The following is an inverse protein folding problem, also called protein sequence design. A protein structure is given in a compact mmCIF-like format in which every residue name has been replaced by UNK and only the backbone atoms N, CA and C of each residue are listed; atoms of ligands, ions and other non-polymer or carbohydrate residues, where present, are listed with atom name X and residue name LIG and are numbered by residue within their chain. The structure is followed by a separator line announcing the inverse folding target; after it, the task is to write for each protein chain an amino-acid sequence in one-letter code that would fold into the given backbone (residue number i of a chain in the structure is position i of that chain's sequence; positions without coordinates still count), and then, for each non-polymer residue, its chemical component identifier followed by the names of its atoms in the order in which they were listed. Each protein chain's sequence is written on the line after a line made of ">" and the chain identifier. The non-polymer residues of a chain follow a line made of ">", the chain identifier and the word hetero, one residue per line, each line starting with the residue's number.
data_IF_246562048237
#
_entry.id   IF_246562048237
#
_cell.length_a   1.000
_cell.length_b   1.000
_cell.length_c   1.000
_cell.angle_alpha   90.00
_cell.angle_beta   90.00
_cell.angle_gamma   90.00
#
_symmetry.space_group_name_H-M   'P 1'
#
loop_
_entity.id
_entity.type
_entity.pdbx_description
1 polymer ?
#
# COMPACT_ATOMS: atom_id res chain seq x y z
N UNK A 1 33.66 -8.07 -39.67
CA UNK A 1 33.87 -9.35 -38.78
C UNK A 1 34.91 -10.10 -38.30
N UNK A 2 35.13 -10.33 -36.72
CA UNK A 2 36.29 -10.69 -36.58
C UNK A 2 36.34 -12.48 -36.51
N UNK A 3 37.68 -13.16 -36.96
CA UNK A 3 37.81 -14.33 -37.32
C UNK A 3 37.61 -15.10 -35.72
N UNK A 4 37.39 -16.02 -36.23
CA UNK A 4 36.63 -17.30 -35.37
C UNK A 4 37.79 -18.34 -35.08
N UNK A 5 38.58 -18.49 -33.95
CA UNK A 5 39.77 -19.35 -33.27
C UNK A 5 38.82 -20.87 -33.17
N UNK A 6 39.18 -22.04 -33.23
CA UNK A 6 39.24 -23.60 -32.95
C UNK A 6 39.03 -23.94 -31.76
N UNK A 7 38.07 -24.32 -30.80
CA UNK A 7 37.50 -24.21 -29.18
C UNK A 7 38.23 -26.21 -29.54
N UNK A 8 39.02 -26.78 -28.66
CA UNK A 8 40.03 -27.99 -29.02
C UNK A 8 39.02 -28.34 -27.66
N UNK A 9 38.84 -30.28 -27.93
CA UNK A 9 38.32 -30.96 -27.20
C UNK A 9 38.49 -31.47 -25.64
N UNK A 10 38.53 -31.29 -24.38
CA UNK A 10 39.03 -31.79 -23.18
C UNK A 10 38.85 -33.06 -23.36
N UNK A 11 39.96 -34.04 -22.74
CA UNK A 11 39.81 -35.62 -22.65
C UNK A 11 39.91 -35.32 -20.92
N UNK A 12 38.92 -36.82 -20.81
CA UNK A 12 38.74 -37.23 -19.50
C UNK A 12 39.49 -37.58 -18.80
N UNK A 13 39.66 -37.13 -17.69
CA UNK A 13 40.53 -37.69 -16.70
C UNK A 13 39.90 -38.97 -15.74
N UNK A 14 40.32 -40.34 -15.19
CA UNK A 14 40.00 -41.18 -14.55
C UNK A 14 40.53 -41.19 -13.20
N UNK A 15 39.74 -41.03 -12.13
CA UNK A 15 40.38 -41.22 -10.75
C UNK A 15 40.60 -42.36 -10.41
N UNK A 16 42.12 -42.23 -9.26
CA UNK A 16 42.91 -43.40 -8.94
C UNK A 16 42.57 -44.34 -8.23
N UNK A 17 43.31 -45.46 -8.23
CA UNK A 17 43.60 -46.42 -7.29
C UNK A 17 44.36 -46.04 -5.82
N UNK A 18 43.95 -46.79 -4.67
CA UNK A 18 45.04 -45.97 -3.80
C UNK A 18 44.98 -47.25 -2.66
N UNK A 19 46.30 -47.62 -2.16
CA UNK A 19 46.65 -49.13 -1.24
C UNK A 19 45.62 -49.33 -0.50
N UNK A 20 46.20 -50.56 -0.15
CA UNK A 20 46.06 -51.66 1.39
C UNK A 20 46.69 -50.99 2.53
N UNK A 21 45.73 -51.76 3.63
CA UNK A 21 46.37 -51.40 4.84
C UNK A 21 45.98 -52.18 5.50
N UNK A 22 46.45 -53.47 7.03
CA UNK A 22 46.28 -54.38 6.92
C UNK A 22 44.99 -54.29 8.70
N UNK A 23 44.44 -55.98 8.93
CA UNK A 23 43.75 -55.92 9.89
C UNK A 23 44.16 -55.56 11.31
N UNK A 24 43.27 -55.89 12.63
CA UNK A 24 42.62 -57.14 12.77
C UNK A 24 41.01 -56.70 13.69
N UNK A 25 40.31 -57.43 13.25
CA UNK A 25 38.82 -58.08 13.96
C UNK A 25 38.33 -57.58 14.94
N UNK A 26 37.09 -57.46 14.89
CA UNK A 26 35.76 -57.49 16.06
C UNK A 26 34.40 -57.93 15.58
N UNK A 27 34.25 -58.85 15.51
CA UNK A 27 32.79 -59.67 14.90
C UNK A 27 31.78 -58.38 15.75
N UNK A 28 30.99 -57.61 15.30
CA UNK A 28 29.21 -57.51 15.27
C UNK A 28 28.81 -57.28 14.00
N UNK A 29 27.59 -58.41 14.04
CA UNK A 29 26.40 -58.89 13.25
C UNK A 29 25.73 -57.38 13.15
N UNK A 30 25.84 -56.37 12.43
CA UNK A 30 25.16 -55.81 11.83
C UNK A 30 24.57 -55.58 10.52
N UNK A 31 22.91 -56.10 10.49
CA UNK A 31 22.19 -56.36 8.91
C UNK A 31 22.52 -54.90 8.08
N UNK A 32 22.90 -54.75 6.93
CA UNK A 32 22.71 -53.64 6.44
C UNK A 32 21.55 -53.54 6.02
N UNK A 33 20.80 -52.03 6.60
CA UNK A 33 19.81 -52.07 6.21
C UNK A 33 19.63 -51.05 5.16
N UNK A 34 19.26 -51.62 4.05
CA UNK A 34 19.59 -51.36 2.43
C UNK A 34 17.92 -50.29 2.59
N UNK A 35 17.97 -49.20 2.58
CA UNK A 35 17.05 -48.40 2.22
C UNK A 35 17.04 -48.66 0.50
N UNK A 36 16.11 -48.77 -0.13
CA UNK A 36 15.90 -48.89 -1.53
C UNK A 36 15.56 -47.47 -1.50
N UNK A 37 16.42 -46.55 -2.30
CA UNK A 37 16.08 -45.47 -2.80
C UNK A 37 14.84 -45.37 -3.63
N UNK A 38 13.79 -45.14 -3.83
CA UNK A 38 12.92 -45.43 -4.69
C UNK A 38 13.12 -44.33 -5.90
N UNK A 39 13.27 -44.41 -6.93
CA UNK A 39 13.28 -43.45 -8.19
C UNK A 39 11.66 -43.33 -7.85
N UNK A 40 11.71 -41.84 -7.70
CA UNK A 40 10.61 -41.22 -7.98
C UNK A 40 9.93 -41.39 -9.64
N UNK A 41 9.20 -42.20 -9.93
CA UNK A 41 8.96 -42.96 -10.94
C UNK A 41 7.56 -42.13 -11.44
N UNK A 42 7.22 -41.37 -12.03
CA UNK A 42 6.27 -41.14 -12.62
C UNK A 42 5.64 -41.76 -13.57
N UNK A 43 5.08 -42.46 -13.01
CA UNK A 43 4.61 -43.75 -14.18
C UNK A 43 2.52 -43.09 -13.42
N UNK A 44 2.20 -42.44 -14.44
CA UNK A 44 1.00 -42.53 -14.62
C UNK A 44 -0.11 -43.67 -13.82
N UNK A 45 -0.92 -43.60 -12.57
CA UNK A 45 -1.47 -45.04 -12.42
C UNK A 45 -2.19 -45.38 -13.64
N UNK A 46 -1.75 -46.48 -14.04
CA UNK A 46 -2.58 -47.01 -15.30
C UNK A 46 -4.00 -47.42 -14.90
N UNK A 47 -4.99 -46.75 -15.70
CA UNK A 47 -6.26 -46.73 -14.91
C UNK A 47 -6.86 -47.98 -15.10
N UNK A 48 -5.60 -48.85 -15.44
CA UNK A 48 -6.35 -50.57 -15.67
C UNK A 48 -5.92 -51.03 -14.31
N UNK A 49 -5.06 -50.56 -13.38
CA UNK A 49 -4.57 -51.21 -11.73
C UNK A 49 -5.94 -50.46 -11.26
N UNK A 50 -6.75 -49.44 -11.48
CA UNK A 50 -8.01 -49.29 -10.67
C UNK A 50 -8.89 -50.15 -10.57
N UNK A 51 -8.72 -51.13 -11.44
CA UNK A 51 -9.85 -51.93 -11.52
C UNK A 51 -9.51 -53.48 -10.94
N UNK A 52 -8.27 -53.44 -10.65
CA UNK A 52 -8.21 -55.02 -9.91
C UNK A 52 -8.14 -54.80 -8.37
N UNK A 53 -8.55 -54.13 -7.52
CA UNK A 53 -7.93 -54.00 -6.00
C UNK A 53 -9.43 -54.78 -5.86
N UNK A 54 -9.30 -55.54 -6.48
CA UNK A 54 -11.01 -56.64 -6.27
C UNK A 54 -10.92 -57.55 -5.00
N UNK A 55 -10.95 -56.18 -4.07
CA UNK A 55 -11.44 -57.35 -2.65
C UNK A 55 -11.70 -56.45 -1.77
N UNK A 56 -11.98 -54.93 -2.08
CA UNK A 56 -12.09 -53.88 -0.80
C UNK A 56 -14.11 -54.31 -0.02
N UNK A 57 -13.83 -53.99 1.24
CA UNK A 57 -15.13 -54.42 1.44
C UNK A 57 -15.69 -52.94 1.08
N UNK A 58 -17.11 -53.44 0.56
CA UNK A 58 -17.70 -52.19 0.22
C UNK A 58 -18.12 -51.44 1.16
N UNK A 59 -18.14 -51.41 2.49
CA UNK A 59 -18.59 -50.98 3.80
C UNK A 59 -17.52 -49.99 4.41
N UNK A 60 -15.83 -50.49 4.10
CA UNK A 60 -14.65 -49.42 3.97
C UNK A 60 -14.44 -48.62 2.72
N UNK A 61 -15.10 -48.72 1.55
CA UNK A 61 -14.86 -47.99 0.38
C UNK A 61 -16.08 -46.75 0.64
N UNK A 62 -17.52 -47.31 1.10
CA UNK A 62 -18.66 -46.23 1.56
C UNK A 62 -18.04 -45.47 2.73
N UNK A 63 -16.83 -45.95 3.68
CA UNK A 63 -16.92 -44.89 4.61
C UNK A 63 -15.70 -44.00 4.26
N UNK A 64 -14.80 -44.53 3.67
CA UNK A 64 -13.55 -43.67 3.00
C UNK A 64 -14.02 -43.13 1.94
N UNK A 65 -15.54 -43.16 0.87
CA UNK A 65 -15.83 -41.84 0.47
C UNK A 65 -16.59 -40.96 1.22
N UNK A 66 -16.79 -41.41 2.21
CA UNK A 66 -17.94 -40.37 3.22
C UNK A 66 -16.99 -39.23 3.86
N UNK A 67 -15.97 -39.95 4.37
CA UNK A 67 -14.41 -39.47 4.68
C UNK A 67 -13.88 -38.02 4.00
N UNK A 68 -13.89 -38.75 2.71
CA UNK A 68 -13.40 -37.67 1.42
C UNK A 68 -14.54 -36.51 1.26
N UNK A 69 -15.71 -37.16 1.24
CA UNK A 69 -17.44 -36.24 0.84
C UNK A 69 -16.90 -34.98 2.16
N UNK A 70 -17.32 -35.43 3.37
CA UNK A 70 -16.91 -34.33 4.11
C UNK A 70 -15.91 -33.38 4.45
N UNK A 71 -14.12 -33.77 4.01
CA UNK A 71 -12.87 -32.91 3.61
C UNK A 71 -13.57 -31.80 2.27
N UNK A 72 -14.02 -32.38 0.96
CA UNK A 72 -14.63 -31.19 0.24
C UNK A 72 -15.56 -30.46 0.47
N UNK A 73 -16.67 -31.46 1.39
CA UNK A 73 -17.56 -30.25 2.02
C UNK A 73 -16.61 -28.94 2.74
N UNK A 74 -15.96 -29.24 3.81
CA UNK A 74 -15.16 -28.58 4.43
C UNK A 74 -14.53 -27.37 3.71
N UNK A 75 -13.31 -27.90 2.75
CA UNK A 75 -12.82 -27.36 1.78
C UNK A 75 -13.27 -26.64 0.79
N UNK A 76 -14.76 -26.69 0.37
CA UNK A 76 -15.65 -26.15 0.07
C UNK A 76 -15.63 -24.26 0.66
N UNK A 77 -16.37 -24.85 1.86
CA UNK A 77 -16.76 -23.66 2.81
C UNK A 77 -15.64 -22.65 3.00
N UNK A 78 -14.03 -23.25 3.39
CA UNK A 78 -12.68 -22.71 3.44
C UNK A 78 -12.66 -21.99 2.32
N UNK A 79 -12.76 -22.70 1.02
CA UNK A 79 -12.73 -21.77 -0.17
C UNK A 79 -13.14 -20.28 -0.24
N UNK A 80 -14.60 -20.88 -0.07
CA UNK A 80 -16.22 -19.79 -0.04
C UNK A 80 -15.22 -18.34 0.93
N UNK A 81 -15.06 -18.82 2.04
CA UNK A 81 -14.46 -17.98 3.13
C UNK A 81 -13.30 -17.22 2.25
N UNK A 82 -12.01 -17.43 2.22
CA UNK A 82 -11.17 -17.57 1.12
C UNK A 82 -11.51 -16.56 0.14
N UNK A 83 -12.04 -16.99 -0.32
CA UNK A 83 -12.26 -16.03 -1.78
C UNK A 83 -12.99 -14.78 -1.37
N UNK A 84 -14.23 -14.42 -0.77
CA UNK A 84 -14.81 -13.55 0.10
C UNK A 84 -13.65 -12.53 0.74
N UNK A 85 -12.53 -12.83 1.36
CA UNK A 85 -11.55 -12.13 2.05
C UNK A 85 -10.62 -11.54 0.79
N UNK A 86 -10.55 -12.48 -0.03
CA UNK A 86 -9.73 -11.86 -1.34
C UNK A 86 -9.70 -10.60 -2.05
N UNK A 87 -11.25 -10.20 -1.50
CA UNK A 87 -11.20 -8.83 -2.14
C UNK A 87 -11.34 -8.30 -3.60
N UNK A 88 -11.95 -7.31 -3.89
CA UNK A 88 -11.23 -7.29 -4.84
C UNK A 88 -10.18 -6.48 -5.69
N UNK A 89 -9.59 -7.30 -6.57
CA UNK A 89 -8.06 -6.95 -6.90
C UNK A 89 -7.61 -5.59 -7.42
N UNK A 90 -8.21 -4.65 -7.59
CA UNK A 90 -8.74 -3.02 -8.29
C UNK A 90 -8.50 -2.44 -6.86
N UNK A 91 -9.80 -2.84 -6.63
CA UNK A 91 -10.59 -1.71 -4.89
C UNK A 91 -9.97 -2.24 -3.75
N UNK A 92 -9.68 -3.53 -3.32
CA UNK A 92 -9.87 -3.60 -1.80
C UNK A 92 -11.13 -3.61 -1.27
N UNK A 93 -10.57 -3.52 -0.30
CA UNK A 93 -11.92 -3.10 1.03
C UNK A 93 -12.01 -1.59 0.75
N UNK A 94 -12.90 -0.68 0.50
CA UNK A 94 -13.31 0.49 0.92
C UNK A 94 -13.00 1.24 2.48
N UNK A 95 -12.00 1.95 2.81
CA UNK A 95 -11.88 2.38 3.76
C UNK A 95 -12.27 3.80 4.19
N UNK A 96 -12.05 4.67 5.58
CA UNK A 96 -12.77 5.58 5.57
C UNK A 96 -11.72 6.63 5.16
N UNK A 97 -10.08 6.49 4.83
CA UNK A 97 -9.65 7.28 4.39
C UNK A 97 -9.23 7.47 3.12
N UNK A 98 -9.74 6.30 2.41
CA UNK A 98 -10.11 6.09 0.93
C UNK A 98 -11.32 7.19 0.89
N UNK A 99 -12.12 6.64 1.42
CA UNK A 99 -13.57 7.50 1.22
C UNK A 99 -13.48 9.30 1.00
N UNK A 100 -12.12 9.65 2.29
CA UNK A 100 -11.87 11.11 2.34
C UNK A 100 -11.03 11.23 1.04
N UNK A 101 -10.37 10.34 0.26
CA UNK A 101 -9.99 10.92 -1.01
C UNK A 101 -10.97 11.11 -2.15
N UNK A 102 -11.93 10.92 -2.27
CA UNK A 102 -13.10 11.09 -2.81
C UNK A 102 -13.63 12.87 -2.81
N UNK A 103 -13.83 13.10 -2.00
CA UNK A 103 -14.54 14.09 -1.42
C UNK A 103 -13.49 15.39 -0.62
N UNK A 104 -13.34 16.30 -1.33
CA UNK A 104 -12.79 17.30 -1.16
C UNK A 104 -12.63 18.04 0.46
N UNK A 105 -13.89 17.43 1.00
CA UNK A 105 -14.13 18.03 2.53
C UNK A 105 -13.50 16.75 3.18
N UNK A 106 -13.02 17.05 4.56
CA UNK A 106 -12.72 16.17 5.50
C UNK A 106 -14.55 16.11 6.24
N UNK A 107 -14.74 14.42 5.73
CA UNK A 107 -16.29 14.15 6.33
C UNK A 107 -16.07 14.75 7.33
N UNK A 108 -16.99 15.84 8.01
CA UNK A 108 -17.34 16.19 9.28
C UNK A 108 -17.90 14.88 9.64
N UNK A 109 -17.88 14.27 10.82
CA UNK A 109 -18.43 12.70 11.82
C UNK A 109 -19.40 12.45 10.61
N UNK A 110 -19.08 11.16 9.86
CA UNK A 110 -20.67 10.00 9.63
C UNK A 110 -21.29 10.27 11.13
N UNK A 111 -21.85 10.21 11.54
CA UNK A 111 -22.93 9.70 12.66
C UNK A 111 -22.80 8.76 12.46
N UNK A 112 -22.04 7.30 13.60
CA UNK A 112 -21.97 6.63 13.32
C UNK A 112 -23.03 6.39 14.70
N UNK A 113 -24.48 6.09 14.34
CA UNK A 113 -25.10 5.51 15.73
C UNK A 113 -24.46 4.62 16.09
N UNK A 114 -24.62 4.63 17.83
CA UNK A 114 -24.57 3.55 18.39
C UNK A 114 -23.01 3.40 18.96
N UNK A 115 -23.22 3.98 19.98
CA UNK A 115 -22.34 4.00 21.52
C UNK A 115 -21.33 3.22 21.29
N UNK A 116 -20.00 3.35 22.32
CA UNK A 116 -19.00 2.25 23.20
C UNK A 116 -17.90 1.81 22.25
N UNK A 117 -16.80 2.57 22.11
CA UNK A 117 -15.65 2.09 21.87
C UNK A 117 -14.86 3.41 22.52
N UNK A 118 -13.73 3.58 23.67
CA UNK A 118 -12.77 5.13 23.82
C UNK A 118 -11.74 4.30 22.97
N UNK A 119 -11.46 4.92 22.23
CA UNK A 119 -10.13 4.96 21.20
C UNK A 119 -9.69 6.57 21.98
N UNK A 120 -8.90 6.72 22.24
CA UNK A 120 -8.00 8.00 22.54
C UNK A 120 -7.69 8.68 20.94
N UNK A 121 -8.65 9.36 20.36
CA UNK A 121 -8.75 10.23 19.10
C UNK A 121 -8.11 11.44 19.85
N UNK A 122 -6.73 11.59 19.80
CA UNK A 122 -5.93 12.63 19.81
C UNK A 122 -5.42 12.71 18.28
N UNK A 123 -6.37 12.83 16.80
CA UNK A 123 -6.48 13.22 16.06
C UNK A 123 -6.19 14.38 16.05
N UNK A 124 -4.83 14.48 15.72
CA UNK A 124 -4.25 16.02 15.49
C UNK A 124 -5.10 16.30 14.33
N UNK A 125 -5.94 17.44 14.05
CA UNK A 125 -7.34 18.10 13.18
C UNK A 125 -6.42 18.48 12.30
N UNK A 126 -6.40 17.40 11.28
CA UNK A 126 -4.97 18.33 9.88
C UNK A 126 -5.60 19.04 9.78
N UNK A 127 -5.17 20.43 9.26
CA UNK A 127 -5.46 21.73 8.27
C UNK A 127 -6.10 20.82 7.10
N UNK A 128 -7.26 21.63 6.67
CA UNK A 128 -7.76 21.10 5.11
C UNK A 128 -6.77 21.46 4.58
N UNK A 129 -6.22 20.67 3.46
CA UNK A 129 -5.87 20.97 2.01
C UNK A 129 -6.61 21.99 1.49
N UNK A 130 -6.17 23.08 1.29
CA UNK A 130 -6.15 24.16 0.17
C UNK A 130 -5.96 24.13 -1.40
N UNK A 131 -6.72 24.77 -2.30
CA UNK A 131 -6.13 25.00 -3.65
C UNK A 131 -4.88 25.17 -3.58
N UNK A 132 -3.90 25.36 -4.79
CA UNK A 132 -2.45 25.75 -5.17
C UNK A 132 -1.21 25.25 -3.70
N UNK A 133 -1.33 24.76 -3.31
CA UNK A 133 -0.37 24.31 -1.95
C UNK A 133 -0.28 25.05 -1.25
N UNK A 134 -1.90 25.66 -0.84
CA UNK A 134 -2.11 26.94 -0.04
C UNK A 134 -2.22 26.12 1.99
N UNK A 135 -1.62 26.68 2.67
CA UNK A 135 -2.28 26.56 4.18
C UNK A 135 -3.12 27.40 4.44
N UNK A 136 -4.88 26.92 5.30
CA UNK A 136 -4.76 28.05 6.04
C UNK A 136 -4.03 29.14 6.81
N UNK A 137 -3.27 29.19 7.43
CA UNK A 137 -2.52 29.68 8.30
C UNK A 137 -1.68 30.65 7.26
N UNK A 138 -0.90 29.70 6.24
CA UNK A 138 -0.26 30.99 5.27
C UNK A 138 -1.05 31.24 4.55
N UNK A 139 -2.47 31.49 4.70
CA UNK A 139 -3.61 32.27 4.06
C UNK A 139 -3.44 33.33 4.58
N UNK A 140 -4.09 33.25 5.83
CA UNK A 140 -4.55 34.15 7.00
C UNK A 140 -3.43 34.80 7.02
N UNK A 141 -2.39 34.27 7.22
CA UNK A 141 -0.88 35.15 7.52
C UNK A 141 -0.62 36.08 6.26
N UNK A 142 -0.95 36.00 5.20
CA UNK A 142 -1.07 36.85 4.02
C UNK A 142 -2.23 37.63 3.69
N UNK A 143 -3.11 37.48 4.24
CA UNK A 143 -4.60 38.55 4.56
C UNK A 143 -3.90 39.58 5.86
N UNK A 144 -3.68 38.86 6.84
CA UNK A 144 -2.84 39.91 8.07
C UNK A 144 -1.98 40.95 7.74
N UNK A 145 -1.35 40.30 6.53
CA UNK A 145 -0.04 41.50 6.27
C UNK A 145 -0.53 41.80 5.21
N UNK A 146 -0.68 41.84 4.48
CA UNK A 146 -2.04 42.74 3.04
C UNK A 146 -2.26 43.76 3.73
N UNK A 147 -3.49 43.31 5.28
CA UNK A 147 -4.01 44.60 5.80
C UNK A 147 -3.50 45.41 6.32
N UNK A 148 -2.52 44.84 7.25
CA UNK A 148 -1.59 46.08 8.12
C UNK A 148 -0.82 46.96 7.18
N UNK A 149 -0.52 46.15 5.41
CA UNK A 149 0.30 47.09 4.69
C UNK A 149 -0.67 48.45 4.10
N UNK A 150 -1.65 47.94 3.70
CA UNK A 150 -2.90 48.66 3.37
C UNK A 150 -3.68 49.95 4.15
N UNK A 151 -3.43 49.24 5.55
CA UNK A 151 -4.20 49.72 6.50
C UNK A 151 -4.09 51.71 6.65
N UNK A 152 -5.37 52.54 6.36
CA UNK A 152 -4.89 54.10 5.77
C UNK A 152 -4.07 54.90 7.27
N UNK A 153 -2.77 55.28 6.79
CA UNK A 153 -2.64 56.20 7.93
C UNK A 153 -3.20 57.03 8.87
N UNK A 154 -2.70 56.55 10.22
CA UNK A 154 -3.29 57.94 11.18
C UNK A 154 -2.47 59.02 11.12
N UNK A 155 -3.07 60.03 11.34
CA UNK A 155 -2.38 61.65 11.19
C UNK A 155 -1.77 62.04 12.56
N UNK A 156 -0.68 62.23 12.13
CA UNK A 156 0.28 62.79 13.53
C UNK A 156 -0.49 63.84 14.30
N UNK A 157 -1.18 64.57 13.35
CA UNK A 157 -1.74 66.17 13.71
C UNK A 157 -2.99 66.30 13.65
N UNK A 158 -3.54 65.64 14.83
CA UNK A 158 -4.86 65.40 15.24
C UNK A 158 -5.53 66.64 14.86
N UNK A 159 -5.72 67.63 15.34
CA UNK A 159 -5.40 69.40 15.17
C UNK A 159 -6.56 69.50 13.86
N UNK A 160 -5.86 68.81 12.46
CA UNK A 160 -6.50 69.38 11.06
C UNK A 160 -6.88 68.60 10.71
N UNK A 161 -6.90 67.08 11.37
CA UNK A 161 -8.01 65.72 10.23
C UNK A 161 -9.27 65.49 11.82
N UNK A 162 -10.27 65.93 10.70
CA UNK A 162 -11.75 65.15 11.07
C UNK A 162 -11.78 63.81 11.43
N UNK A 163 -12.10 63.48 12.53
CA UNK A 163 -12.76 62.27 13.00
C UNK A 163 -13.10 60.67 12.57
N UNK A 164 -14.21 61.98 11.94
CA UNK A 164 -15.27 61.34 11.33
C UNK A 164 -15.00 60.19 10.05
N UNK A 165 -14.19 61.21 8.95
CA UNK A 165 -13.44 60.83 8.11
C UNK A 165 -12.71 59.96 8.26
N UNK A 166 -11.51 60.29 9.13
CA UNK A 166 -10.70 58.96 9.26
C UNK A 166 -11.30 57.48 9.83
N UNK A 167 -12.57 57.23 10.87
CA UNK A 167 -13.21 56.21 11.01
C UNK A 167 -14.07 55.70 9.64
N UNK A 168 -14.41 56.65 8.63
CA UNK A 168 -15.33 55.93 7.81
C UNK A 168 -14.30 55.48 7.15
N UNK A 169 -12.91 56.01 6.65
CA UNK A 169 -11.91 55.53 5.63
C UNK A 169 -11.28 54.11 6.19
N UNK A 170 -11.54 54.06 8.05
CA UNK A 170 -11.17 52.84 8.42
C UNK A 170 -12.23 51.73 7.90
N UNK A 171 -13.78 52.02 7.98
CA UNK A 171 -14.59 51.26 8.16
C UNK A 171 -14.60 50.67 6.75
N UNK A 172 -14.40 51.74 5.87
CA UNK A 172 -14.14 51.05 4.26
C UNK A 172 -13.20 50.42 3.89
N UNK A 173 -12.62 50.16 4.64
CA UNK A 173 -11.08 49.75 4.49
C UNK A 173 -11.23 48.12 5.11
N UNK A 174 -12.07 48.27 6.15
CA UNK A 174 -12.08 46.81 6.97
C UNK A 174 -13.82 46.25 5.96
N UNK A 175 -15.03 46.92 5.46
CA UNK A 175 -15.20 46.35 4.47
C UNK A 175 -14.58 45.74 3.24
N UNK A 176 -13.56 46.53 2.97
CA UNK A 176 -12.80 45.82 1.40
C UNK A 176 -12.04 44.64 1.79
N UNK A 177 -11.44 44.92 2.90
CA UNK A 177 -11.13 43.79 3.50
C UNK A 177 -11.37 42.47 3.73
N UNK A 178 -12.35 42.30 4.16
CA UNK A 178 -13.59 41.98 4.58
C UNK A 178 -14.23 40.60 3.43
N UNK A 179 -14.40 41.65 2.06
CA UNK A 179 -14.56 40.92 0.83
C UNK A 179 -13.97 40.49 -0.24
N UNK A 180 -12.86 41.18 0.39
CA UNK A 180 -11.55 40.52 -0.23
C UNK A 180 -10.96 38.83 0.47
N UNK A 181 -10.94 39.01 1.82
CA UNK A 181 -11.05 37.95 2.15
C UNK A 181 -11.65 36.82 2.22
N UNK A 182 -13.36 37.44 1.75
CA UNK A 182 -14.57 35.95 1.21
C UNK A 182 -14.24 35.80 -0.34
N UNK A 183 -13.54 36.72 -0.84
CA UNK A 183 -13.43 36.35 -2.51
C UNK A 183 -12.14 35.40 -2.51
N UNK A 184 -11.07 35.40 -1.55
CA UNK A 184 -9.75 34.85 -2.33
C UNK A 184 -10.37 33.26 -0.99
N UNK A 185 -11.00 32.64 -0.06
CA UNK A 185 -11.65 31.83 0.56
C UNK A 185 -11.71 31.16 -0.69
N UNK A 186 -12.93 32.06 -1.02
CA UNK A 186 -13.77 31.05 -2.49
C UNK A 186 -12.81 30.59 -3.81
N UNK A 187 -11.91 31.19 -3.66
CA UNK A 187 -10.68 31.15 -4.93
C UNK A 187 -9.45 29.86 -4.67
N UNK A 188 -9.50 30.08 -3.04
CA UNK A 188 -8.23 28.86 -2.98
C UNK A 188 -9.33 27.17 -2.27
N UNK A 189 -10.57 27.62 -2.38
CA UNK A 189 -11.27 26.47 -1.54
C UNK A 189 -11.06 25.20 -2.44
N UNK A 190 -10.88 24.12 -2.29
CA UNK A 190 -10.73 22.83 -3.23
C UNK A 190 -11.91 22.21 -3.92
N UNK A 191 -13.14 22.83 -3.20
CA UNK A 191 -14.32 22.14 -3.56
C UNK A 191 -14.48 22.63 -4.90
N UNK A 192 -13.96 23.97 -5.52
CA UNK A 192 -13.91 25.05 -6.74
C UNK A 192 -12.99 24.21 -7.72
N UNK A 193 -12.34 23.27 -7.13
CA UNK A 193 -10.82 23.07 -8.05
C UNK A 193 -11.41 21.85 -9.40
N UNK A 194 -10.35 21.73 -9.68
CA UNK A 194 -10.60 20.94 -10.91
C UNK A 194 -10.05 19.37 -10.33
N UNK A 195 -10.98 18.05 -10.80
CA UNK A 195 -9.84 16.71 -10.59
C UNK A 195 -8.49 16.59 -10.09
N UNK A 196 -7.46 17.56 -11.17
CA UNK A 196 -5.99 17.86 -10.97
C UNK A 196 -5.63 17.94 -10.04
N UNK A 197 -6.48 19.50 -9.69
CA UNK A 197 -5.98 20.13 -8.44
C UNK A 197 -6.09 18.83 -6.85
N UNK A 198 -7.69 18.19 -7.35
CA UNK A 198 -7.84 17.52 -6.55
C UNK A 198 -6.64 16.20 -5.84
N UNK A 199 -6.49 15.90 -7.39
CA UNK A 199 -5.33 14.67 -7.04
C UNK A 199 -3.91 15.22 -6.51
N UNK A 200 -3.87 16.32 -6.53
CA UNK A 200 -2.88 17.04 -5.85
C UNK A 200 -2.83 17.34 -4.29
N UNK A 201 -3.47 17.68 -3.92
CA UNK A 201 -3.87 17.39 -2.66
C UNK A 201 -4.20 15.86 -2.25
N UNK A 202 -4.40 15.06 -2.32
CA UNK A 202 -4.65 13.33 -2.45
C UNK A 202 -3.05 13.06 -2.22
N UNK A 203 -2.21 13.61 -3.52
CA UNK A 203 -0.84 13.13 -3.15
C UNK A 203 -0.14 13.93 -1.91
N UNK A 204 -0.59 14.99 -1.34
CA UNK A 204 -0.23 15.99 -0.40
C UNK A 204 -0.23 15.00 1.01
N UNK A 205 -1.90 14.65 1.16
CA UNK A 205 -2.46 13.55 2.40
C UNK A 205 -2.32 12.72 2.12
N UNK A 206 -1.34 12.04 0.72
CA UNK A 206 -0.90 10.52 0.93
C UNK A 206 0.98 10.64 1.85
N UNK A 207 0.97 11.67 1.49
CA UNK A 207 2.53 11.90 1.96
C UNK A 207 2.56 12.02 3.57
N UNK A 208 1.63 13.15 3.87
CA UNK A 208 1.11 13.34 5.36
C UNK A 208 1.13 12.31 6.44
N UNK A 209 0.41 11.17 6.01
CA UNK A 209 -0.08 9.95 6.16
C UNK A 209 1.04 8.69 6.51
N UNK A 210 1.69 8.46 5.08
CA UNK A 210 2.02 7.59 5.11
C UNK A 210 4.17 7.65 4.75
N UNK A 211 4.29 9.31 4.78
CA UNK A 211 5.99 9.50 5.10
C UNK A 211 6.44 9.62 6.10
N UNK A 212 7.55 8.80 5.62
CA UNK A 212 8.46 7.83 6.93
C UNK A 212 9.00 9.23 7.96
N UNK A 213 8.82 10.22 7.06
CA UNK A 213 8.95 11.60 8.41
C UNK A 213 7.80 11.66 9.47
N UNK A 214 6.80 11.66 9.43
CA UNK A 214 5.81 10.97 10.17
C UNK A 214 5.51 9.76 11.06
N UNK A 215 5.76 8.84 10.29
CA UNK A 215 5.55 7.44 10.69
C UNK A 215 6.62 6.78 11.31
N UNK A 216 8.01 7.26 11.35
CA UNK A 216 8.88 6.73 12.28
C UNK A 216 8.79 7.30 13.41
N UNK A 217 7.93 8.47 13.87
CA UNK A 217 7.60 9.17 15.05
C UNK A 217 7.09 7.79 16.03
N UNK A 218 5.87 7.18 15.56
CA UNK A 218 4.88 6.41 16.20
C UNK A 218 5.01 4.84 16.28
N UNK A 219 5.26 4.75 15.22
CA UNK A 219 5.23 3.30 14.57
C UNK A 219 7.35 2.46 14.51
N UNK A 220 7.03 1.18 14.99
CA UNK A 220 8.32 0.65 15.50
C UNK A 220 8.76 0.82 14.31
N UNK A 221 10.11 0.43 14.52
CA UNK A 221 11.01 0.06 12.81
C UNK A 221 11.06 -1.49 13.21
N UNK A 222 11.53 -2.06 11.97
CA UNK A 222 11.70 -3.38 11.29
C UNK A 222 12.55 -3.85 12.48
N UNK A 223 12.26 -5.03 12.65
CA UNK A 223 13.48 -5.94 13.60
C UNK A 223 14.94 -5.78 12.88
N UNK A 224 15.87 -5.96 13.98
CA UNK A 224 17.13 -6.04 13.31
C UNK A 224 17.42 -7.73 12.16
N UNK A 225 18.11 -7.72 11.49
CA UNK A 225 18.54 -8.81 10.91
C UNK A 225 18.85 -9.83 11.70
N UNK A 226 18.66 -11.11 11.51
CA UNK A 226 19.35 -11.89 12.43
C UNK A 226 20.96 -11.83 12.14
N UNK A 227 21.69 -10.74 13.17
CA UNK A 227 23.33 -10.83 12.58
C UNK A 227 23.73 -12.45 13.54
N UNK A 228 24.65 -13.17 13.20
CA UNK A 228 25.26 -14.22 13.98
C UNK A 228 25.68 -13.32 15.33
N UNK A 229 25.99 -14.26 16.08
CA UNK A 229 25.61 -14.38 17.96
C UNK A 229 27.22 -13.75 17.97
N UNK A 230 28.26 -14.23 17.10
CA UNK A 230 29.48 -13.81 17.41
C UNK A 230 29.70 -12.61 17.44
N UNK A 231 28.82 -11.40 16.61
CA UNK A 231 29.86 -10.34 16.73
C UNK A 231 29.00 -9.36 17.72
N UNK A 232 30.35 -8.77 18.52
CA UNK A 232 29.89 -7.84 19.61
C UNK A 232 29.20 -7.15 19.51
N UNK A 233 28.15 -6.76 20.71
CA UNK A 233 26.74 -5.72 20.52
C UNK A 233 27.12 -4.34 20.12
N UNK A 234 27.42 -4.02 18.92
CA UNK A 234 27.85 -2.61 18.49
C UNK A 234 26.27 -2.25 17.90
N UNK A 235 26.17 -0.67 18.43
CA UNK A 235 24.92 0.06 18.74
C UNK A 235 24.26 -0.01 16.97
N UNK A 236 23.44 -0.40 16.73
CA UNK A 236 22.98 -0.08 15.47
C UNK A 236 23.77 1.14 14.88
N UNK A 237 24.22 1.25 13.51
CA UNK A 237 24.74 2.79 13.17
C UNK A 237 23.67 4.19 13.34
N UNK A 238 23.92 5.15 13.71
CA UNK A 238 23.39 6.42 13.91
C UNK A 238 22.74 6.81 12.69
N UNK A 239 21.41 6.67 11.95
CA UNK A 239 20.94 7.46 11.01
C UNK A 239 21.10 8.96 10.52
N UNK A 240 21.95 9.22 9.50
CA UNK A 240 21.60 10.43 9.14
C UNK A 240 20.67 10.90 9.06
N UNK A 241 19.47 12.08 9.29
CA UNK A 241 18.52 12.87 9.97
C UNK A 241 17.97 13.02 8.06
N UNK A 242 17.30 13.10 7.95
CA UNK A 242 16.20 13.42 7.09
C UNK A 242 16.49 14.88 6.28
N UNK A 243 16.78 15.34 5.29
CA UNK A 243 16.91 16.82 4.81
C UNK A 243 15.68 17.30 4.37
N UNK A 244 14.62 16.23 4.29
CA UNK A 244 13.11 17.27 3.97
C UNK A 244 12.12 16.14 3.74
N UNK A 245 10.88 16.25 3.98
CA UNK A 245 9.71 15.14 3.89
C UNK A 245 10.03 14.34 2.72
N UNK A 246 9.77 12.87 3.35
CA UNK A 246 9.61 11.64 2.69
C UNK A 246 8.51 11.49 1.60
N UNK A 247 9.02 11.71 0.08
CA UNK A 247 7.77 11.61 -0.78
C UNK A 247 7.94 10.41 -1.56
N UNK A 248 9.53 9.59 -1.62
CA UNK A 248 10.04 8.13 -2.62
C UNK A 248 9.28 7.34 -1.88
N UNK A 249 9.39 7.05 -0.22
CA UNK A 249 8.82 5.50 0.19
C UNK A 249 7.77 4.68 -0.54
N UNK A 250 7.86 3.12 -0.74
CA UNK A 250 7.33 2.53 -1.19
C UNK A 250 6.06 3.13 -0.53
N UNK A 251 5.65 3.19 0.55
CA UNK A 251 4.76 3.09 1.72
C UNK A 251 3.45 4.41 0.80
N UNK A 252 4.15 5.66 0.58
CA UNK A 252 3.83 6.82 -0.29
C UNK A 252 3.59 6.36 -1.60
N UNK A 253 4.52 5.76 -2.49
CA UNK A 253 3.94 5.08 -4.06
C UNK A 253 2.96 4.53 -3.66
N UNK A 254 2.54 3.81 -3.21
CA UNK A 254 1.13 2.54 -3.16
C UNK A 254 0.05 3.37 -2.79
N UNK A 255 0.41 4.17 -1.96
CA UNK A 255 -0.70 5.51 -1.53
C UNK A 255 -1.41 6.05 -2.46
N UNK A 256 -0.26 6.71 -3.19
CA UNK A 256 -0.47 7.77 -4.43
C UNK A 256 -1.01 6.79 -5.36
N UNK A 257 -0.39 5.62 -5.93
CA UNK A 257 -0.83 5.09 -6.65
C UNK A 257 -2.46 4.38 -6.40
N UNK A 258 -2.63 4.10 -5.30
CA UNK A 258 -4.14 3.67 -4.82
C UNK A 258 -5.04 4.89 -5.88
N UNK A 259 -4.59 6.13 -4.47
CA UNK A 259 -5.57 7.11 -5.10
C UNK A 259 -5.48 7.45 -7.15
N UNK A 260 -4.55 7.21 -7.30
CA UNK A 260 -4.79 7.21 -8.96
C UNK A 260 -5.12 5.87 -9.72
N UNK A 261 -5.44 5.20 -9.59
CA UNK A 261 -6.15 4.08 -9.49
C UNK A 261 -7.66 4.29 -9.37
N UNK A 262 -8.30 4.59 -7.92
CA UNK A 262 -9.49 5.12 -7.79
C UNK A 262 -10.43 6.23 -9.07
N UNK A 263 -9.42 7.25 -8.80
CA UNK A 263 -9.71 8.35 -10.02
C UNK A 263 -9.81 7.84 -11.68
N UNK A 264 -8.77 6.52 -11.87
CA UNK A 264 -9.11 6.10 -13.14
C UNK A 264 -10.23 4.95 -13.31
N UNK A 265 -10.30 4.54 -12.10
CA UNK A 265 -11.24 3.18 -12.27
C UNK A 265 -12.44 4.04 -12.19
N UNK A 266 -13.36 5.11 -11.25
CA UNK A 266 -13.79 5.35 -11.54
C UNK A 266 -14.44 6.63 -12.77
N UNK A 267 -13.56 6.97 -13.33
CA UNK A 267 -13.57 7.59 -14.56
C UNK A 267 -14.29 6.85 -15.76
N UNK A 268 -13.54 5.29 -15.27
CA UNK A 268 -13.81 3.87 -16.30
C UNK A 268 -15.34 3.58 -16.55
N UNK A 269 -15.76 3.59 -15.20
CA UNK A 269 -17.53 2.93 -14.37
C UNK A 269 -17.69 3.68 -14.95
N UNK A 270 -17.91 4.98 -15.06
CA UNK A 270 -19.08 6.24 -15.28
C UNK A 270 -19.44 6.67 -14.14
N UNK A 271 -19.79 7.38 -13.66
CA UNK A 271 -21.01 8.60 -12.62
C UNK A 271 -22.07 8.18 -12.99
N UNK A 272 -22.92 6.77 -12.53
CA UNK A 272 -24.42 6.68 -12.42
C UNK A 272 -25.01 6.99 -13.82
N UNK A 273 -24.92 5.42 -14.31
CA UNK A 273 -26.44 5.26 -14.88
C UNK A 273 -26.45 6.13 -16.73
N UNK A 274 -26.28 6.98 -16.58
CA UNK A 274 -25.84 7.79 -17.84
C UNK A 274 -24.97 8.18 -18.84
N UNK A 275 -24.38 7.20 -19.66
CA UNK A 275 -23.36 7.09 -20.99
C UNK A 275 -22.53 6.31 -20.73
N UNK A 276 -22.35 4.76 -21.13
CA UNK A 276 -21.30 4.32 -21.02
C UNK A 276 -20.33 4.37 -22.17
N UNK A 277 -19.49 6.00 -21.72
CA UNK A 277 -18.88 6.64 -22.93
C UNK A 277 -16.88 6.02 -22.02
N UNK A 278 -16.94 5.54 -21.16
CA UNK A 278 -15.45 4.93 -20.85
C UNK A 278 -15.68 3.38 -21.53
N UNK A 279 -16.80 2.74 -21.78
CA UNK A 279 -16.42 0.87 -22.44
C UNK A 279 -15.42 0.93 -23.31
N UNK A 280 -15.54 2.24 -24.46
CA UNK A 280 -14.56 2.23 -25.43
C UNK A 280 -12.88 3.14 -25.48
N UNK A 281 -12.52 3.30 -24.07
CA UNK A 281 -11.70 3.80 -23.18
C UNK A 281 -10.45 2.95 -23.29
N UNK A 282 -9.61 2.20 -24.34
CA UNK A 282 -8.92 1.13 -24.70
C UNK A 282 -7.53 1.66 -23.80
N UNK A 283 -7.52 2.92 -23.95
CA UNK A 283 -5.82 3.39 -23.59
C UNK A 283 -5.87 3.87 -22.29
N UNK A 284 -6.87 3.80 -21.38
CA UNK A 284 -7.37 4.61 -20.21
C UNK A 284 -7.40 3.15 -19.02
N UNK A 285 -7.96 2.10 -20.02
CA UNK A 285 -7.80 0.75 -19.52
C UNK A 285 -6.65 -0.15 -19.34
N UNK A 286 -5.88 -0.20 -20.25
CA UNK A 286 -4.45 -0.33 -20.15
C UNK A 286 -3.58 0.54 -18.92
N UNK A 287 -4.27 1.44 -18.41
CA UNK A 287 -3.19 2.58 -18.04
C UNK A 287 -3.45 2.14 -16.76
N UNK A 288 -4.92 1.89 -16.01
CA UNK A 288 -5.58 0.77 -15.27
C UNK A 288 -4.34 0.08 -14.79
N UNK A 289 -4.41 -1.16 -15.69
CA UNK A 289 -3.50 -2.36 -15.61
C UNK A 289 -2.22 -1.93 -14.88
N UNK A 290 -1.84 -0.85 -16.07
CA UNK A 290 -0.08 -0.80 -15.59
C UNK A 290 0.21 -0.29 -14.13
N UNK A 291 -1.14 1.01 -13.93
CA UNK A 291 -0.75 1.29 -12.52
C UNK A 291 -1.24 0.46 -11.66
N UNK A 292 -2.31 -0.50 -11.51
CA UNK A 292 -2.29 -2.04 -10.40
C UNK A 292 -0.99 -3.17 -10.51
N UNK A 293 -0.67 -3.26 -11.92
CA UNK A 293 0.47 -3.96 -11.92
C UNK A 293 1.48 -3.54 -11.18
N UNK A 294 2.32 -2.05 -11.24
CA UNK A 294 3.07 -1.34 -10.25
C UNK A 294 3.15 -1.14 -9.11
N UNK A 295 1.43 -0.96 -8.55
CA UNK A 295 1.31 -1.08 -7.22
C UNK A 295 1.42 -2.55 -6.64
N UNK A 296 0.74 -3.82 -7.44
CA UNK A 296 1.52 -4.98 -6.84
C UNK A 296 2.70 -5.05 -6.58
N UNK A 297 3.86 -5.18 -7.78
CA UNK A 297 5.29 -4.81 -7.44
C UNK A 297 5.51 -4.46 -6.57
N UNK A 298 5.18 -2.78 -6.26
CA UNK A 298 5.46 -2.05 -4.97
C UNK A 298 5.14 -3.20 -3.20
N UNK A 299 3.98 -3.25 -3.42
CA UNK A 299 3.15 -4.51 -2.55
C UNK A 299 4.22 -5.28 -2.00
N UNK A 300 4.40 -5.82 -2.84
CA UNK A 300 5.61 -7.31 -3.07
C UNK A 300 6.74 -6.98 -2.22
N UNK A 301 7.41 -6.22 -2.69
CA UNK A 301 8.87 -5.50 -2.67
C UNK A 301 8.60 -4.89 -0.62
N UNK A 302 7.63 -4.21 -0.40
CA UNK A 302 7.20 -3.61 0.97
C UNK A 302 7.08 -5.07 1.70
N UNK A 303 6.25 -6.21 1.60
CA UNK A 303 5.75 -6.90 2.26
C UNK A 303 7.36 -7.54 2.49
N UNK A 304 8.21 -8.16 1.35
CA UNK A 304 9.30 -8.62 1.33
C UNK A 304 10.35 -7.53 2.66
N UNK A 305 10.49 -6.36 2.42
CA UNK A 305 11.56 -5.57 2.97
C UNK A 305 11.06 -5.28 4.21
N UNK A 306 9.86 -4.83 4.53
CA UNK A 306 9.04 -4.84 6.09
C UNK A 306 8.77 -6.42 7.03
N UNK A 307 9.08 -7.41 6.17
CA UNK A 307 8.72 -8.35 7.15
C UNK A 307 7.20 -8.61 7.86
N UNK A 308 6.88 -7.90 6.76
CA UNK A 308 5.44 -8.11 7.73
C UNK A 308 5.22 -6.86 9.18
N UNK A 309 6.27 -6.21 9.65
CA UNK A 309 5.95 -5.66 10.67
C UNK A 309 4.97 -4.09 10.68
N UNK A 310 4.75 -3.24 11.39
CA UNK A 310 3.74 -2.80 11.99
C UNK A 310 4.03 -1.47 10.52
N UNK A 311 4.58 -1.11 10.15
CA UNK A 311 4.29 0.15 8.83
C UNK A 311 3.20 -0.89 7.87
N UNK A 312 3.52 -2.16 7.42
CA UNK A 312 3.50 -2.74 6.48
C UNK A 312 1.82 -2.96 6.89
N UNK A 313 1.09 -3.31 8.14
CA UNK A 313 -0.13 -3.14 8.30
C UNK A 313 -0.56 -2.61 8.60
N UNK A 314 0.09 -1.23 8.94
CA UNK A 314 -0.44 0.38 9.05
C UNK A 314 -1.15 0.81 7.40
N UNK A 315 -0.46 0.52 6.21
CA UNK A 315 -0.60 0.96 5.32
C UNK A 315 -1.39 0.14 4.54
N UNK A 316 -1.54 -1.32 4.82
CA UNK A 316 -3.27 -2.09 4.37
C UNK A 316 -4.05 -1.86 4.84
N UNK A 317 -3.94 -1.93 6.22
CA UNK A 317 -5.15 -1.43 7.07
C UNK A 317 -5.59 0.11 6.57
N UNK A 318 -4.87 1.15 6.57
CA UNK A 318 -5.73 2.35 6.18
C UNK A 318 -6.07 2.42 4.92
N UNK A 319 -4.98 1.77 3.77
CA UNK A 319 -5.66 1.87 2.44
C UNK A 319 -6.59 0.59 1.97
N UNK A 320 -6.90 -0.28 3.23
CA UNK A 320 -8.10 -1.55 2.80
C UNK A 320 -7.85 -2.09 1.60
N UNK A 321 -6.01 -2.77 1.34
CA UNK A 321 -5.33 -3.38 0.64
C UNK A 321 -5.41 -5.06 0.94
N UNK A 322 -6.04 -5.74 0.44
CA UNK A 322 -6.75 -7.42 0.42
C UNK A 322 -5.26 -7.88 -0.32
N UNK A 323 -5.20 -9.36 0.39
CA UNK A 323 -4.32 -10.45 -0.60
C UNK A 323 -4.42 -10.18 -2.10
N UNK A 324 -5.29 -10.29 -2.52
CA UNK A 324 -5.81 -9.95 -4.35
C UNK A 324 -5.14 -8.90 -4.50
N UNK A 325 -4.74 -7.72 -3.73
CA UNK A 325 -4.23 -6.99 -4.77
C UNK A 325 -2.74 -6.63 -5.24
N UNK A 326 -2.17 -7.85 -4.67
CA UNK A 326 -0.86 -8.43 -4.73
C UNK A 326 -0.04 -9.46 -5.06
N UNK A 327 -1.26 -10.60 -4.49
CA UNK A 327 -0.99 -11.99 -4.72
C UNK A 327 -1.31 -12.36 -5.73
N UNK A 328 -0.67 -13.30 -6.36
CA UNK A 328 -1.20 -13.99 -7.56
C UNK A 328 -1.00 -13.55 -9.02
N UNK A 329 -1.38 -13.32 -9.57
CA UNK A 329 -2.10 -12.92 -11.19
C UNK A 329 -3.11 -11.83 -11.55
N UNK A 330 -3.08 -10.80 -11.31
CA UNK A 330 -4.01 -9.63 -11.91
C UNK A 330 -4.49 -9.58 -12.84
N UNK A 331 -5.86 -10.88 -13.40
CA UNK A 331 -6.22 -9.91 -14.89
C UNK A 331 -7.38 -9.23 -14.83
N UNK A 332 -7.38 -8.09 -15.83
CA UNK A 332 -8.36 -7.18 -15.72
C UNK A 332 -8.66 -6.88 -17.20
#
# INVERSE_FOLDING_TARGET
>A
MPPRLPLTRYLRIPNGSFQQGAAPQLTRIVAPISCPSRPFSTTSVDKAKVGERRHRDPYALAQAHQRKVANLARQEVLQKERAAALGDPVRGITTPFIESLDYAVPHAAIPTDTSTSRSPSTSTRREPHLNYFLTPSEVQRSLEYSYNLTKPPVASNRNIVDPAREAERARVHAERHENAQRAISRIVSLENGNSKDRTRANVQKCIDVFGRHNTDKYLTPRSPSIVSRDSPLSPPPEKTPRAGPDTGSPEVQVAILTAKIRVLANHLEGQGGREAGGKNDKHNKRNLRLLVHRRQKMLRYMRTKERGGERWQNLVQTLGLTDGTWRGEISL
#
